data_IF_629561793009
#
_entry.id   IF_629561793009
#
_cell.length_a   1.000
_cell.length_b   1.000
_cell.length_c   1.000
_cell.angle_alpha   90.00
_cell.angle_beta   90.00
_cell.angle_gamma   90.00
#
_symmetry.space_group_name_H-M   'P 1'
#
loop_
_entity.id
_entity.type
_entity.pdbx_description
1 polymer ?
#
# COMPACT_ATOMS: atom_id res chain seq x y z
N UNK A 1 -29.45 7.66 -11.12
CA UNK A 1 -30.58 8.09 -12.15
C UNK A 1 -31.94 8.13 -11.53
N UNK A 2 -32.24 8.35 -10.38
CA UNK A 2 -33.71 8.48 -9.87
C UNK A 2 -33.56 10.33 -9.75
N UNK A 3 -31.93 11.02 -9.27
CA UNK A 3 -32.20 12.25 -9.34
C UNK A 3 -31.86 13.14 -10.17
N UNK A 4 -31.28 12.34 -11.39
CA UNK A 4 -30.55 12.82 -12.72
C UNK A 4 -31.72 12.37 -13.85
N UNK A 5 -32.72 12.91 -14.36
CA UNK A 5 -33.72 11.89 -14.98
C UNK A 5 -32.68 11.81 -16.54
N UNK A 6 -31.77 12.98 -16.71
CA UNK A 6 -31.50 13.51 -18.39
C UNK A 6 -30.04 13.07 -18.30
N UNK A 7 -29.58 11.83 -17.28
CA UNK A 7 -28.44 11.43 -17.22
C UNK A 7 -27.31 10.70 -18.37
N UNK A 8 -26.66 10.72 -18.87
CA UNK A 8 -25.82 10.55 -20.21
C UNK A 8 -25.10 9.73 -19.48
N UNK A 9 -25.21 7.88 -19.66
CA UNK A 9 -23.99 6.84 -19.27
C UNK A 9 -22.92 6.37 -20.59
N UNK A 10 -22.01 7.37 -20.39
CA UNK A 10 -20.91 6.71 -21.03
C UNK A 10 -20.12 5.77 -20.50
N UNK A 11 -19.68 4.26 -21.40
CA UNK A 11 -19.07 3.39 -20.67
C UNK A 11 -17.92 2.79 -21.37
N UNK A 12 -16.74 3.68 -21.23
CA UNK A 12 -15.30 3.43 -21.63
C UNK A 12 -14.92 1.52 -21.43
N UNK A 13 -14.74 1.00 -22.69
CA UNK A 13 -14.79 -0.61 -22.80
C UNK A 13 -13.23 -1.05 -23.42
N UNK A 14 -13.21 0.53 -23.82
CA UNK A 14 -11.63 -0.30 -24.54
C UNK A 14 -10.38 0.08 -23.24
N UNK A 15 -9.50 -1.47 -23.03
CA UNK A 15 -8.18 -1.30 -21.68
C UNK A 15 -7.42 -1.02 -22.58
N UNK A 16 -6.12 0.09 -22.61
CA UNK A 16 -4.60 0.06 -23.28
C UNK A 16 -3.86 0.11 -22.20
N UNK A 17 -4.17 -0.99 -21.02
CA UNK A 17 -3.18 -1.05 -19.67
C UNK A 17 -2.81 -2.70 -19.42
N UNK A 18 -3.82 -3.30 -19.68
CA UNK A 18 -3.79 -4.46 -19.32
C UNK A 18 -3.73 -5.80 -20.70
N UNK A 19 -3.57 -6.94 -20.06
CA UNK A 19 -3.04 -7.81 -21.14
C UNK A 19 -4.59 -8.14 -21.21
N UNK A 20 -4.94 -9.14 -22.00
CA UNK A 20 -6.17 -10.31 -22.02
C UNK A 20 -5.79 -10.81 -20.30
N UNK A 21 -5.56 -11.61 -20.28
CA UNK A 21 -5.06 -12.71 -19.42
C UNK A 21 -5.64 -11.71 -17.91
N UNK A 22 -4.94 -10.97 -17.49
CA UNK A 22 -5.25 -9.37 -16.41
C UNK A 22 -6.52 -9.38 -16.76
N UNK A 23 -7.04 -8.77 -17.75
CA UNK A 23 -8.42 -8.60 -17.36
C UNK A 23 -9.22 -9.58 -17.57
N UNK A 24 -9.27 -10.93 -17.91
CA UNK A 24 -10.30 -11.47 -17.57
C UNK A 24 -9.92 -12.37 -16.09
N UNK A 25 -9.03 -12.36 -15.84
CA UNK A 25 -9.11 -12.52 -14.41
C UNK A 25 -9.54 -11.70 -13.19
N UNK A 26 -9.49 -9.94 -13.75
CA UNK A 26 -10.21 -9.42 -12.79
C UNK A 26 -11.62 -9.24 -12.74
N UNK A 27 -11.87 -9.16 -14.19
CA UNK A 27 -12.99 -9.59 -14.61
C UNK A 27 -14.06 -11.11 -13.83
N UNK A 28 -13.34 -11.75 -13.31
CA UNK A 28 -13.98 -12.87 -12.75
C UNK A 28 -13.82 -12.87 -11.49
N UNK A 29 -12.82 -12.32 -10.76
CA UNK A 29 -12.41 -11.60 -9.54
C UNK A 29 -13.72 -11.05 -9.26
N UNK A 30 -14.42 -10.13 -10.28
CA UNK A 30 -15.26 -8.68 -9.10
C UNK A 30 -17.21 -9.75 -10.01
N UNK A 31 -17.03 -10.71 -10.81
CA UNK A 31 -18.12 -11.35 -11.15
C UNK A 31 -19.53 -11.42 -9.72
N UNK A 32 -19.17 -11.50 -8.98
CA UNK A 32 -19.73 -11.68 -8.34
C UNK A 32 -20.52 -10.40 -7.39
N UNK A 33 -19.64 -9.44 -7.50
CA UNK A 33 -20.33 -8.16 -7.07
C UNK A 33 -21.59 -7.68 -7.63
N UNK A 34 -22.85 -7.43 -7.06
CA UNK A 34 -23.62 -6.66 -7.54
C UNK A 34 -23.63 -5.26 -8.61
N UNK A 35 -24.23 -5.14 -9.76
CA UNK A 35 -24.49 -4.21 -10.69
C UNK A 35 -24.48 -4.69 -12.16
N UNK A 36 -24.34 -3.57 -13.22
CA UNK A 36 -24.67 -4.46 -14.76
C UNK A 36 -23.08 -5.38 -15.25
N UNK A 37 -23.40 -6.01 -16.13
CA UNK A 37 -22.17 -7.05 -16.42
C UNK A 37 -20.96 -5.55 -17.01
N UNK A 38 -19.78 -6.51 -16.64
CA UNK A 38 -18.78 -5.53 -16.96
C UNK A 38 -17.97 -5.79 -18.30
N UNK A 39 -18.04 -4.98 -19.34
CA UNK A 39 -17.19 -5.39 -20.17
C UNK A 39 -16.18 -5.01 -20.34
N UNK A 40 -14.56 -5.22 -20.53
CA UNK A 40 -13.20 -4.74 -21.33
C UNK A 40 -12.69 -5.09 -22.28
N UNK A 41 -12.45 -4.56 -23.29
CA UNK A 41 -11.64 -4.72 -24.81
C UNK A 41 -10.68 -4.73 -24.69
N UNK A 42 -9.48 -5.68 -24.50
CA UNK A 42 -8.49 -5.80 -24.39
C UNK A 42 -7.39 -5.03 -25.69
N UNK A 43 -6.33 -4.08 -25.41
CA UNK A 43 -6.07 -2.99 -27.15
C UNK A 43 -4.14 -4.17 -27.11
N UNK A 44 -4.09 -4.10 -25.61
CA UNK A 44 -2.51 -5.40 -25.70
C UNK A 44 -2.29 -6.74 -26.24
N UNK A 45 -1.83 -6.88 -26.82
CA UNK A 45 -1.54 -8.68 -27.51
C UNK A 45 -1.38 -9.58 -25.85
N UNK A 46 -1.62 -10.65 -26.15
CA UNK A 46 -1.42 -11.89 -24.83
C UNK A 46 -0.46 -11.29 -24.36
N UNK A 47 -0.30 -11.54 -22.87
CA UNK A 47 0.63 -11.61 -21.89
C UNK A 47 1.13 -13.24 -21.30
N UNK A 48 1.34 -12.87 -20.21
CA UNK A 48 1.76 -14.10 -19.49
C UNK A 48 0.19 -14.44 -18.70
N UNK A 49 -0.08 -15.75 -18.23
CA UNK A 49 -1.12 -16.06 -17.25
C UNK A 49 -0.87 -15.81 -16.36
N UNK A 50 -2.04 -15.10 -15.59
CA UNK A 50 -2.28 -14.71 -14.26
C UNK A 50 -1.80 -16.14 -12.65
N UNK A 51 -0.92 -15.61 -11.73
CA UNK A 51 -0.92 -17.16 -11.23
C UNK A 51 -0.92 -16.44 -9.89
N UNK A 52 -1.93 -17.84 -9.31
CA UNK A 52 -2.29 -18.00 -8.16
C UNK A 52 -1.17 -18.63 -7.13
N UNK A 53 -0.78 -18.31 -5.84
CA UNK A 53 0.08 -18.97 -5.68
C UNK A 53 -1.28 -18.79 -3.68
N UNK A 54 -1.37 -19.98 -3.14
CA UNK A 54 -1.71 -20.19 -2.21
C UNK A 54 -0.66 -20.76 -0.80
N UNK A 55 -0.40 -19.94 0.12
CA UNK A 55 0.79 -20.07 1.01
C UNK A 55 0.03 -20.08 3.01
N UNK A 56 0.94 -21.10 3.75
CA UNK A 56 -0.19 -21.28 4.55
C UNK A 56 -0.18 -20.65 5.24
N UNK A 57 0.00 -18.77 5.41
CA UNK A 57 0.43 -18.04 6.18
C UNK A 57 0.85 -16.94 6.15
N UNK A 58 0.45 -15.83 6.53
CA UNK A 58 1.10 -14.43 6.02
C UNK A 58 3.01 -14.33 6.13
N UNK A 59 3.45 -14.98 7.22
CA UNK A 59 4.97 -14.92 7.47
C UNK A 59 5.50 -15.93 5.65
N UNK A 60 4.90 -17.04 5.40
CA UNK A 60 4.99 -17.80 4.46
C UNK A 60 4.70 -17.11 2.98
N UNK A 61 3.56 -16.17 2.44
CA UNK A 61 3.12 -14.97 2.14
C UNK A 61 4.78 -14.43 1.80
N UNK A 62 4.73 -13.84 2.76
CA UNK A 62 5.97 -12.80 2.17
C UNK A 62 7.07 -13.25 1.68
N UNK A 63 7.63 -14.63 2.44
CA UNK A 63 8.49 -15.20 1.61
C UNK A 63 8.66 -15.94 0.27
N UNK A 64 7.33 -16.13 -0.48
CA UNK A 64 6.99 -16.87 -1.47
C UNK A 64 7.04 -15.32 -2.10
N UNK A 65 6.34 -14.27 -2.14
CA UNK A 65 6.88 -12.93 -2.46
C UNK A 65 8.33 -12.42 -2.74
N UNK A 66 8.96 -12.72 -1.61
CA UNK A 66 10.43 -12.27 -1.79
C UNK A 66 11.19 -13.46 -2.99
N UNK A 67 10.73 -14.77 -3.04
CA UNK A 67 11.40 -15.21 -3.77
C UNK A 67 11.05 -15.01 -5.33
N UNK A 68 9.64 -15.25 -5.65
CA UNK A 68 9.33 -14.64 -6.93
C UNK A 68 9.79 -13.11 -7.14
N UNK A 69 9.89 -12.18 -6.81
CA UNK A 69 10.75 -11.18 -6.58
C UNK A 69 12.37 -11.32 -7.14
N UNK A 70 13.15 -11.75 -6.19
CA UNK A 70 14.71 -12.47 -6.54
C UNK A 70 14.54 -13.04 -7.63
N UNK A 71 14.06 -14.03 -8.13
CA UNK A 71 13.26 -14.47 -9.74
C UNK A 71 13.23 -14.00 -10.64
N UNK A 72 12.48 -12.39 -10.60
CA UNK A 72 12.41 -11.79 -11.70
C UNK A 72 13.24 -11.01 -11.65
N UNK A 73 14.20 -10.78 -10.76
CA UNK A 73 15.39 -9.58 -11.04
C UNK A 73 16.52 -10.44 -11.19
N UNK A 74 16.80 -11.78 -11.52
CA UNK A 74 18.05 -12.64 -12.03
C UNK A 74 18.38 -12.54 -10.92
N UNK A 75 18.22 -13.10 -9.39
CA UNK A 75 18.77 -12.79 -7.89
C UNK A 75 18.91 -14.54 -7.31
N UNK A 76 18.48 -15.36 -8.32
CA UNK A 76 18.54 -16.82 -7.80
C UNK A 76 18.90 -17.79 -8.61
N UNK A 77 20.16 -17.95 -8.43
CA UNK A 77 21.01 -19.03 -8.76
C UNK A 77 20.94 -19.52 -10.49
N UNK A 78 22.34 -19.27 -10.85
CA UNK A 78 23.01 -19.97 -11.65
C UNK A 78 22.34 -21.66 -12.27
N UNK A 79 21.86 -22.32 -11.05
CA UNK A 79 21.37 -23.95 -10.92
C UNK A 79 19.84 -23.86 -11.38
N UNK A 80 19.09 -22.98 -11.21
CA UNK A 80 17.71 -23.01 -11.84
C UNK A 80 17.62 -22.51 -13.21
N UNK A 81 18.62 -21.33 -13.52
CA UNK A 81 18.23 -20.64 -14.50
C UNK A 81 18.64 -21.51 -15.89
N UNK A 82 18.74 -22.99 -15.58
CA UNK A 82 19.46 -24.37 -16.47
C UNK A 82 17.93 -25.07 -16.71
N UNK A 83 17.18 -24.84 -16.00
CA UNK A 83 16.23 -25.44 -16.03
C UNK A 83 14.65 -24.88 -17.02
N UNK A 84 14.66 -23.97 -17.02
CA UNK A 84 13.53 -23.23 -17.68
C UNK A 84 14.16 -21.98 -19.42
N UNK A 85 13.72 -22.81 -20.41
CA UNK A 85 13.68 -22.57 -21.19
C UNK A 85 12.85 -20.61 -21.38
N UNK A 86 12.92 -20.43 -20.36
CA UNK A 86 12.26 -18.89 -20.10
C UNK A 86 13.62 -17.54 -20.37
N UNK A 87 13.48 -16.94 -21.15
CA UNK A 87 13.87 -16.12 -22.33
C UNK A 87 13.07 -14.69 -21.53
N UNK A 88 13.08 -14.56 -20.14
CA UNK A 88 12.38 -13.62 -19.42
C UNK A 88 13.90 -12.64 -19.52
N UNK A 89 13.08 -11.84 -19.64
CA UNK A 89 14.04 -10.13 -19.73
C UNK A 89 13.95 -9.82 -18.25
N UNK A 90 14.84 -9.81 -17.52
CA UNK A 90 15.01 -9.52 -16.27
C UNK A 90 14.37 -7.95 -16.02
N UNK A 91 14.09 -7.92 -15.09
CA UNK A 91 13.26 -6.92 -14.70
C UNK A 91 13.92 -6.11 -13.27
N UNK A 92 13.84 -4.94 -13.32
CA UNK A 92 14.45 -3.58 -12.31
C UNK A 92 13.57 -3.80 -11.26
N UNK A 93 13.45 -3.97 -9.97
CA UNK A 93 12.95 -3.85 -8.66
C UNK A 93 12.31 -2.56 -8.79
N UNK A 94 12.01 -1.39 -9.64
CA UNK A 94 11.52 -0.24 -9.62
C UNK A 94 10.15 -0.43 -11.12
N UNK A 95 10.28 -1.51 -11.23
CA UNK A 95 9.03 -2.39 -12.08
C UNK A 95 7.80 -3.21 -12.02
N UNK A 96 8.14 -3.83 -10.37
CA UNK A 96 7.55 -4.53 -9.59
C UNK A 96 7.42 -3.72 -8.60
N UNK A 97 5.74 -3.96 -8.02
CA UNK A 97 4.86 -3.33 -7.51
C UNK A 97 3.65 -4.69 -6.48
N UNK A 98 4.02 -4.63 -5.15
CA UNK A 98 3.39 -5.25 -4.50
C UNK A 98 2.18 -4.70 -3.54
N UNK A 99 1.07 -4.66 -3.71
CA UNK A 99 -0.28 -4.75 -3.44
C UNK A 99 -1.11 -4.93 -2.12
N UNK A 100 -0.89 -4.67 -1.07
CA UNK A 100 -1.40 -5.23 0.38
C UNK A 100 -2.93 -4.24 0.39
N UNK A 101 -3.92 -4.83 1.35
CA UNK A 101 -4.57 -4.69 1.92
C UNK A 101 -5.08 -3.37 2.79
N UNK A 102 -3.83 -4.28 3.85
CA UNK A 102 -3.68 -3.75 4.86
C UNK A 102 -2.29 -2.96 5.33
N UNK A 103 -2.19 -1.95 5.84
CA UNK A 103 -0.54 -1.50 6.40
C UNK A 103 0.25 -2.62 7.18
N UNK A 104 -0.46 -3.77 7.84
CA UNK A 104 -0.18 -4.50 8.84
C UNK A 104 0.63 -5.81 7.97
N UNK A 105 0.08 -5.85 6.56
CA UNK A 105 0.22 -7.15 5.49
C UNK A 105 1.64 -5.96 4.45
N UNK A 106 1.42 -4.78 4.36
CA UNK A 106 2.89 -4.12 3.70
C UNK A 106 3.80 -4.25 4.78
N UNK A 107 4.08 -4.36 5.82
CA UNK A 107 4.94 -4.22 7.17
C UNK A 107 5.87 -5.54 6.73
N UNK A 108 4.61 -6.47 6.51
CA UNK A 108 4.99 -8.06 7.09
C UNK A 108 6.50 -8.23 6.04
N UNK A 109 5.33 -8.11 4.43
CA UNK A 109 6.00 -7.99 3.42
C UNK A 109 7.48 -7.10 3.63
N UNK A 110 7.45 -6.28 3.90
CA UNK A 110 8.50 -5.34 3.86
C UNK A 110 10.07 -5.73 4.63
N UNK A 111 9.58 -6.52 6.13
CA UNK A 111 10.18 -7.52 6.99
C UNK A 111 10.85 -8.35 6.19
N UNK A 112 10.08 -8.97 5.30
CA UNK A 112 10.62 -10.26 4.56
C UNK A 112 11.67 -9.75 3.16
N UNK A 113 11.03 -8.85 2.74
CA UNK A 113 12.59 -8.09 1.82
C UNK A 113 13.38 -7.62 1.83
N UNK A 114 13.68 -7.13 3.58
CA UNK A 114 14.56 -6.53 3.81
C UNK A 114 15.67 -7.26 3.89
N UNK A 115 14.96 -8.68 4.84
CA UNK A 115 15.87 -9.87 5.12
C UNK A 115 16.32 -10.68 4.61
N UNK A 116 15.82 -10.82 2.83
CA UNK A 116 16.75 -11.26 1.35
C UNK A 116 17.36 -10.10 0.86
N UNK A 117 17.36 -8.84 1.37
CA UNK A 117 18.00 -8.10 1.08
C UNK A 117 17.51 -7.32 -0.40
N UNK A 118 16.31 -7.10 -0.77
CA UNK A 118 15.69 -6.76 -1.55
C UNK A 118 15.36 -4.66 -0.95
N UNK A 119 15.72 -4.24 -2.03
CA UNK A 119 15.30 -2.95 -1.77
C UNK A 119 13.62 -2.40 -2.05
N UNK A 120 12.89 -2.19 -1.04
CA UNK A 120 11.59 -1.70 -1.63
C UNK A 120 11.53 0.04 -0.37
N UNK A 121 10.18 0.52 -0.97
CA UNK A 121 9.75 1.46 -0.60
C UNK A 121 8.01 1.30 -0.17
N UNK A 122 7.74 1.76 1.34
CA UNK A 122 6.26 1.25 1.43
C UNK A 122 5.33 2.49 0.92
N UNK A 123 4.79 2.87 0.30
CA UNK A 123 3.84 3.77 -0.22
C UNK A 123 2.74 4.24 0.80
N UNK A 124 2.37 5.16 0.97
CA UNK A 124 1.52 5.54 2.38
C UNK A 124 1.75 5.17 3.85
N UNK A 125 3.42 5.04 4.21
CA UNK A 125 3.84 5.03 5.57
C UNK A 125 3.72 5.92 6.21
N UNK A 126 3.75 6.87 5.92
CA UNK A 126 4.06 8.47 6.28
C UNK A 126 2.56 8.80 7.06
N UNK A 127 2.78 8.12 8.52
CA UNK A 127 1.88 8.40 9.21
C UNK A 127 2.12 9.74 9.30
N UNK A 128 1.92 10.58 9.40
CA UNK A 128 1.48 12.44 9.44
C UNK A 128 1.04 12.53 10.99
N UNK A 129 0.38 11.58 11.31
CA UNK A 129 -0.08 11.95 12.85
C UNK A 129 0.89 11.12 14.09
N UNK A 130 1.56 10.76 13.90
CA UNK A 130 2.32 10.50 14.55
C UNK A 130 3.90 10.99 14.89
N UNK A 131 3.98 11.85 13.78
CA UNK A 131 5.04 13.21 14.17
C UNK A 131 4.71 13.77 14.76
N UNK A 132 5.74 13.97 15.66
CA UNK A 132 5.97 14.71 16.84
C UNK A 132 5.19 16.50 16.90
N UNK A 133 6.11 17.01 15.43
CA UNK A 133 5.62 18.07 15.18
C UNK A 133 4.58 18.25 15.25
N UNK A 134 3.81 17.69 13.43
CA UNK A 134 2.46 16.93 13.56
C UNK A 134 1.23 16.72 14.80
N UNK A 135 1.38 16.08 15.87
CA UNK A 135 1.05 16.06 16.70
C UNK A 135 0.81 17.03 18.03
N UNK A 136 2.12 17.82 17.91
CA UNK A 136 1.76 18.53 19.12
C UNK A 136 1.74 20.05 18.18
N UNK A 137 1.47 20.18 17.16
CA UNK A 137 0.64 21.19 16.04
C UNK A 137 -0.99 20.61 16.35
N UNK A 138 -1.12 19.46 16.51
CA UNK A 138 -2.89 19.35 16.49
C UNK A 138 -3.00 19.41 17.81
N UNK A 139 -2.18 19.23 18.82
CA UNK A 139 -2.38 19.60 20.57
C UNK A 139 -2.83 20.58 20.79
N UNK A 140 -1.73 21.97 20.25
CA UNK A 140 -1.83 23.46 19.94
C UNK A 140 -3.42 23.83 20.05
N UNK A 141 -3.97 23.06 18.61
CA UNK A 141 -5.52 23.82 17.94
C UNK A 141 -6.10 23.39 18.57
N UNK A 142 -6.45 21.68 18.82
CA UNK A 142 -6.76 21.24 19.98
C UNK A 142 -7.53 21.99 21.49
N UNK A 143 -6.22 22.32 22.00
CA UNK A 143 -6.56 23.31 23.74
C UNK A 143 -7.54 24.52 23.18
N UNK A 144 -6.70 25.24 21.92
CA UNK A 144 -7.40 26.13 21.65
C UNK A 144 -8.80 26.23 21.49
N UNK A 145 -9.41 25.46 21.45
CA UNK A 145 -10.61 24.99 20.57
C UNK A 145 -11.65 24.81 21.98
N UNK A 146 -10.37 23.58 22.99
CA UNK A 146 -11.44 23.09 24.03
C UNK A 146 -10.11 23.14 25.35
N UNK A 147 -10.15 24.21 26.09
CA UNK A 147 -8.87 24.81 26.96
C UNK A 147 -8.80 24.68 28.34
N UNK A 148 -10.05 23.20 28.54
CA UNK A 148 -9.47 22.23 29.11
C UNK A 148 -9.10 20.87 29.41
N UNK A 149 -8.18 21.08 27.89
CA UNK A 149 -7.70 19.94 27.47
C UNK A 149 -6.38 19.75 28.20
N UNK A 150 -5.90 19.71 28.97
CA UNK A 150 -4.97 19.49 29.68
C UNK A 150 -3.89 19.05 28.87
N UNK A 151 -4.44 17.87 28.09
CA UNK A 151 -3.34 16.79 27.41
C UNK A 151 -2.70 17.25 26.35
N UNK A 152 -4.03 18.08 25.64
CA UNK A 152 -3.66 18.78 24.40
C UNK A 152 -2.88 19.95 24.36
N UNK A 153 -2.68 20.64 25.42
CA UNK A 153 -1.49 21.51 25.85
C UNK A 153 -0.37 20.54 25.89
N UNK A 154 -0.39 19.55 27.07
CA UNK A 154 1.38 18.95 27.07
C UNK A 154 1.82 18.63 26.00
N UNK A 155 0.75 18.17 25.19
CA UNK A 155 1.34 17.86 23.77
C UNK A 155 2.11 19.02 23.15
N UNK A 156 1.40 20.03 23.05
CA UNK A 156 1.64 21.03 22.49
C UNK A 156 3.36 21.46 23.22
N UNK A 157 3.27 21.93 24.66
CA UNK A 157 4.25 22.19 25.13
C UNK A 157 5.73 21.09 25.01
N UNK A 158 5.64 20.09 25.07
CA UNK A 158 6.23 19.29 24.84
C UNK A 158 7.08 18.77 23.67
N UNK A 159 6.11 18.80 22.58
CA UNK A 159 6.73 18.44 21.02
C UNK A 159 6.92 19.09 20.06
N UNK A 160 6.37 20.38 20.30
CA UNK A 160 6.47 21.97 19.79
C UNK A 160 7.70 22.59 20.05
N UNK A 161 7.32 22.71 21.31
CA UNK A 161 8.49 23.65 21.92
C UNK A 161 9.41 22.83 23.09
N UNK A 162 9.50 21.85 22.97
CA UNK A 162 10.26 20.86 23.64
C UNK A 162 10.80 21.83 25.11
N UNK A 163 9.72 22.17 26.03
CA UNK A 163 9.55 22.42 27.13
C UNK A 163 10.34 21.32 28.04
N UNK A 164 10.80 21.58 29.24
CA UNK A 164 11.29 20.86 30.41
C UNK A 164 10.32 20.31 30.92
N UNK A 165 9.96 19.11 31.64
CA UNK A 165 8.67 18.39 32.63
C UNK A 165 7.82 19.17 33.41
N UNK A 166 9.12 20.25 33.98
CA UNK A 166 8.71 21.22 35.08
C UNK A 166 8.15 22.56 34.77
N UNK A 167 8.42 22.80 33.96
CA UNK A 167 7.84 24.15 33.09
C UNK A 167 6.72 23.62 32.72
N UNK A 168 5.94 22.36 31.84
CA UNK A 168 5.34 21.73 31.78
C UNK A 168 4.06 21.70 32.62
N UNK A 169 4.76 21.06 34.07
CA UNK A 169 3.64 20.95 35.11
C UNK A 169 3.08 22.19 35.44
N UNK A 170 3.93 23.69 35.70
CA UNK A 170 3.70 24.91 36.22
C UNK A 170 2.48 25.62 34.88
N UNK A 171 2.65 24.66 33.82
CA UNK A 171 2.08 25.31 32.87
C UNK A 171 0.37 24.84 33.24
N UNK A 172 0.17 23.63 33.57
CA UNK A 172 -0.73 22.89 33.48
C UNK A 172 -1.54 23.43 34.66
N UNK A 173 -0.57 23.78 35.95
CA UNK A 173 -1.01 24.07 37.30
C UNK A 173 -1.81 25.49 36.92
N UNK A 174 -1.90 26.37 36.10
CA UNK A 174 -1.97 27.45 35.94
C UNK A 174 -3.28 27.36 34.55
N UNK A 175 -3.82 26.75 34.18
CA UNK A 175 -5.15 26.47 33.39
C UNK A 175 -6.30 25.67 34.15
#
# INVERSE_FOLDING_TARGET
KKDLPDLREIRLVQNYRSTPQILSTALCAIAPNPGPVRTLLPNRPAGKPVRLMETAGDFAEGIAIAREIAQMTGGLGMLEAHRDDRQDTVRSFSEIAVLCRTHRQAQLVEKCLRHDSIPCVVAGREDYLADDEVRGTLGFFGWLLHEQDTLALENALRLIWHCPSDVVQQALQAV
#
